data_IF_855852426982
#
_entry.id   IF_855852426982
#
_cell.length_a   1.000
_cell.length_b   1.000
_cell.length_c   1.000
_cell.angle_alpha   90.00
_cell.angle_beta   90.00
_cell.angle_gamma   90.00
#
_symmetry.space_group_name_H-M   'P 1'
#
loop_
_entity.id
_entity.type
_entity.pdbx_description
1 polymer ?
#
# COMPACT_ATOMS: atom_id res chain seq x y z
N UNK A 1 -16.12 4.40 -4.05
CA UNK A 1 -16.21 3.31 -2.65
C UNK A 1 -16.54 4.34 -1.24
N UNK A 2 -17.66 4.16 -0.45
CA UNK A 2 -17.18 4.39 1.00
C UNK A 2 -16.32 3.28 1.65
N UNK A 3 -15.15 4.33 2.00
CA UNK A 3 -13.63 3.68 2.31
C UNK A 3 -14.48 3.14 3.92
N UNK A 4 -14.21 1.64 4.23
CA UNK A 4 -14.29 1.35 5.68
C UNK A 4 -12.78 1.41 6.54
N UNK A 5 -12.91 1.98 7.58
CA UNK A 5 -12.06 2.32 8.75
C UNK A 5 -11.07 1.38 8.84
N UNK A 6 -11.73 0.20 8.62
CA UNK A 6 -10.78 -0.99 9.29
C UNK A 6 -9.86 -1.36 8.08
N UNK A 7 -10.16 -1.08 6.73
CA UNK A 7 -9.01 -1.65 5.67
C UNK A 7 -8.24 -0.12 5.43
N UNK A 8 -8.07 0.60 6.17
CA UNK A 8 -7.47 1.64 6.42
C UNK A 8 -6.23 1.15 7.66
N UNK A 9 -6.88 0.88 8.54
CA UNK A 9 -6.03 0.46 9.45
C UNK A 9 -5.10 -0.46 9.04
N UNK A 10 -5.87 -1.92 7.79
CA UNK A 10 -5.13 -2.72 7.48
C UNK A 10 -4.37 -2.35 6.63
N UNK A 11 -4.10 -1.89 5.70
CA UNK A 11 -3.16 -0.95 5.05
C UNK A 11 -2.21 -0.05 5.59
N UNK A 12 -2.55 1.00 6.53
CA UNK A 12 -1.15 1.48 7.31
C UNK A 12 -0.46 0.72 7.79
N UNK A 13 -0.42 -0.85 8.52
CA UNK A 13 0.14 -1.98 9.06
C UNK A 13 0.78 -2.41 8.01
N UNK A 14 0.20 -2.70 6.88
CA UNK A 14 1.25 -3.90 5.75
C UNK A 14 2.06 -3.11 5.27
N UNK A 15 2.54 -1.61 5.55
CA UNK A 15 3.44 -1.18 5.06
C UNK A 15 4.73 -1.54 5.91
N UNK A 16 5.97 -1.92 5.26
CA UNK A 16 6.88 -2.06 6.05
C UNK A 16 7.82 -1.63 6.98
N UNK A 17 7.85 -2.67 8.62
CA UNK A 17 7.83 -1.91 9.83
C UNK A 17 7.49 -0.74 10.30
N UNK A 18 5.83 -0.49 10.20
CA UNK A 18 5.08 0.48 10.60
C UNK A 18 4.25 -0.14 11.73
N UNK A 19 3.52 0.40 12.56
CA UNK A 19 3.39 0.22 14.22
C UNK A 19 2.36 1.17 14.24
N UNK A 20 1.25 0.80 15.02
CA UNK A 20 -0.08 1.34 15.62
C UNK A 20 0.45 2.02 17.08
N UNK A 21 0.44 2.98 17.23
CA UNK A 21 0.46 3.46 18.79
C UNK A 21 -1.26 4.06 19.02
N UNK A 22 -1.51 3.83 20.15
CA UNK A 22 -2.72 4.15 20.40
C UNK A 22 -2.71 5.26 21.83
N UNK A 23 -3.40 6.34 21.85
CA UNK A 23 -3.34 7.22 22.83
C UNK A 23 -4.35 8.72 22.90
N UNK A 24 -5.35 8.64 23.94
CA UNK A 24 -5.92 9.79 23.98
C UNK A 24 -7.30 9.20 23.35
N UNK A 25 -7.63 8.14 22.86
CA UNK A 25 -8.37 7.70 21.67
C UNK A 25 -8.36 8.22 20.20
N UNK A 26 -6.76 8.34 19.94
CA UNK A 26 -6.47 8.55 18.90
C UNK A 26 -5.29 7.36 18.45
N UNK A 27 -5.80 7.38 17.01
CA UNK A 27 -4.64 5.86 16.74
C UNK A 27 -3.55 6.33 15.40
N UNK A 28 -2.09 6.11 15.91
CA UNK A 28 -1.17 6.58 15.72
C UNK A 28 -0.49 6.07 14.74
N UNK A 29 -0.23 5.74 13.12
CA UNK A 29 0.72 5.15 12.65
C UNK A 29 1.82 5.43 12.55
N UNK A 30 3.14 4.97 12.57
CA UNK A 30 4.54 5.20 12.78
C UNK A 30 5.20 4.30 11.98
N UNK A 31 6.38 4.87 11.44
CA UNK A 31 7.49 4.26 11.16
C UNK A 31 9.14 5.09 11.61
N UNK A 32 9.85 4.18 12.32
CA UNK A 32 10.71 4.57 13.55
C UNK A 32 10.60 5.53 14.27
N UNK A 33 9.16 5.31 15.00
CA UNK A 33 9.17 6.59 15.75
C UNK A 33 8.49 7.84 15.11
N UNK A 34 8.44 8.25 13.63
CA UNK A 34 7.61 8.96 13.30
C UNK A 34 5.99 8.74 12.72
N UNK A 35 5.13 9.67 12.77
CA UNK A 35 4.11 9.53 12.19
C UNK A 35 3.57 9.54 10.92
N UNK A 36 3.62 8.75 10.24
CA UNK A 36 2.64 8.96 8.58
C UNK A 36 1.50 9.37 8.72
N UNK A 37 0.49 8.57 9.65
CA UNK A 37 -1.16 8.62 9.53
C UNK A 37 -1.22 8.39 10.98
N UNK A 38 -2.80 8.99 10.90
CA UNK A 38 -3.44 9.36 12.68
C UNK A 38 -5.00 9.38 11.95
N UNK A 39 -6.00 8.58 13.09
CA UNK A 39 -7.36 8.91 13.05
C UNK A 39 -7.40 9.18 14.57
N UNK A 40 -8.45 10.19 14.46
CA UNK A 40 -9.18 10.55 15.47
C UNK A 40 -10.67 10.66 15.08
N UNK A 41 -11.40 10.92 15.95
CA UNK A 41 -13.07 11.33 15.85
C UNK A 41 -13.42 12.11 15.19
N UNK A 42 -12.98 13.02 14.48
CA UNK A 42 -12.63 13.85 13.57
C UNK A 42 -12.39 13.41 11.85
N UNK A 43 -11.69 11.84 12.09
CA UNK A 43 -12.12 11.80 11.09
C UNK A 43 -10.33 10.78 10.65
N UNK A 44 -9.60 11.18 9.52
CA UNK A 44 -8.20 10.73 9.23
C UNK A 44 -6.56 11.50 8.57
N UNK A 45 -6.19 11.91 9.04
CA UNK A 45 -4.97 12.73 9.01
C UNK A 45 -3.78 11.79 8.37
N UNK A 46 -3.04 12.59 7.33
CA UNK A 46 -1.75 11.59 6.36
C UNK A 46 -1.04 12.82 6.31
N UNK A 47 0.16 12.91 6.55
CA UNK A 47 1.30 13.37 5.85
C UNK A 47 1.45 13.41 4.28
N UNK A 48 1.69 14.43 3.88
CA UNK A 48 1.84 15.13 2.81
C UNK A 48 2.85 16.17 1.85
N UNK A 49 3.75 16.36 1.05
CA UNK A 49 4.39 17.01 0.63
C UNK A 49 3.70 18.34 0.40
N UNK A 50 4.54 19.79 0.01
CA UNK A 50 3.89 20.42 -0.19
C UNK A 50 2.85 20.45 -1.57
N UNK A 51 3.74 19.97 -2.40
CA UNK A 51 3.28 19.30 -3.97
C UNK A 51 2.07 18.65 -3.81
N UNK A 52 2.08 17.10 -3.22
CA UNK A 52 1.10 16.82 -3.09
C UNK A 52 -0.43 17.23 -2.33
N UNK A 53 -0.39 18.12 -1.38
CA UNK A 53 -0.80 19.15 -0.68
C UNK A 53 -1.89 19.78 -1.39
N UNK A 54 -1.20 20.53 -2.85
CA UNK A 54 -2.00 21.13 -3.82
C UNK A 54 -2.82 20.34 -4.33
N UNK A 55 -2.36 19.12 -4.39
CA UNK A 55 -3.08 18.49 -5.71
C UNK A 55 -4.54 17.84 -4.44
N UNK A 56 -3.95 16.65 -3.71
CA UNK A 56 -4.83 16.46 -2.53
C UNK A 56 -6.05 17.33 -1.96
N UNK A 57 -5.78 18.78 -2.15
CA UNK A 57 -6.82 19.59 -1.56
C UNK A 57 -8.06 20.03 -2.34
N UNK A 58 -7.81 19.41 -3.85
CA UNK A 58 -8.64 20.19 -4.83
C UNK A 58 -9.94 18.80 -4.98
N UNK A 59 -10.01 17.88 -4.02
CA UNK A 59 -10.57 16.62 -3.84
C UNK A 59 -11.37 17.46 -2.71
N UNK A 60 -12.97 17.63 -2.88
CA UNK A 60 -13.92 17.83 -1.87
C UNK A 60 -13.84 17.59 -0.28
N UNK A 61 -13.62 15.98 -0.55
CA UNK A 61 -13.39 15.12 0.67
C UNK A 61 -12.33 15.70 1.66
N UNK A 62 -11.07 16.57 1.38
CA UNK A 62 -10.10 16.52 2.01
C UNK A 62 -9.49 17.87 1.43
N UNK A 63 -9.26 18.27 3.51
CA UNK A 63 -8.94 19.75 3.87
C UNK A 63 -7.88 20.12 4.22
N UNK A 64 -7.22 21.12 4.62
CA UNK A 64 -6.34 21.35 5.64
C UNK A 64 -6.27 20.91 7.13
N UNK A 65 -5.38 20.53 7.60
CA UNK A 65 -5.15 20.03 9.17
C UNK A 65 -5.05 21.66 9.48
N UNK A 66 -5.81 22.01 10.19
CA UNK A 66 -5.97 23.31 11.20
C UNK A 66 -5.04 23.26 12.73
N UNK A 67 -5.18 22.26 12.52
CA UNK A 67 -4.24 21.74 14.14
C UNK A 67 -2.81 21.65 14.12
N UNK A 68 -2.20 21.40 12.80
CA UNK A 68 -1.21 20.60 12.77
C UNK A 68 -0.28 21.67 11.37
N UNK A 69 0.56 22.00 11.79
CA UNK A 69 1.62 22.85 10.56
C UNK A 69 0.93 22.75 9.31
N UNK A 70 0.53 23.52 8.75
CA UNK A 70 -0.45 24.03 7.43
C UNK A 70 1.13 23.07 6.26
N UNK A 71 0.64 22.70 5.12
CA UNK A 71 1.25 22.17 3.95
C UNK A 71 2.21 20.55 4.53
N UNK A 72 1.70 20.09 5.86
CA UNK A 72 2.27 19.18 6.11
C UNK A 72 1.14 17.36 6.52
N UNK A 73 0.28 17.71 6.03
CA UNK A 73 -1.10 17.47 6.51
C UNK A 73 -2.23 17.57 5.83
N UNK A 74 -2.62 16.61 5.25
CA UNK A 74 -3.91 16.44 4.93
C UNK A 74 -4.96 16.28 6.16
N UNK A 75 -6.36 16.56 5.97
CA UNK A 75 -7.51 16.03 6.86
C UNK A 75 -8.35 15.48 5.96
N UNK A 76 -8.69 13.60 6.03
CA UNK A 76 -9.78 13.57 5.53
C UNK A 76 -11.29 13.43 6.43
N UNK A 77 -12.01 14.16 6.52
CA UNK A 77 -13.60 14.12 7.44
C UNK A 77 -14.27 13.21 6.57
N UNK A 78 -14.10 13.11 5.74
CA UNK A 78 -15.44 11.68 4.98
C UNK A 78 -14.66 10.91 4.11
N UNK A 79 -14.25 9.96 4.70
CA UNK A 79 -13.51 8.99 3.57
C UNK A 79 -14.46 8.17 3.44
N UNK A 80 -15.57 8.46 4.08
CA UNK A 80 -16.93 7.65 2.83
C UNK A 80 -17.44 7.82 1.76
N UNK A 81 -16.32 8.93 1.34
CA UNK A 81 -16.65 9.62 -0.35
C UNK A 81 -15.41 9.09 -1.31
N UNK A 82 -14.30 9.10 -0.84
CA UNK A 82 -12.91 8.50 -1.55
C UNK A 82 -13.17 6.99 -1.79
N UNK A 83 -12.61 7.26 -3.16
CA UNK A 83 -12.19 5.46 -3.76
C UNK A 83 -10.95 5.35 -3.12
N UNK A 84 -10.63 3.96 -3.05
CA UNK A 84 -9.72 2.73 -2.43
C UNK A 84 -8.42 3.28 -2.90
N UNK A 85 -8.37 3.04 -3.95
CA UNK A 85 -6.96 3.41 -4.66
C UNK A 85 -6.57 4.61 -4.05
N UNK A 86 -7.11 5.46 -4.30
CA UNK A 86 -7.09 7.52 -3.81
C UNK A 86 -6.42 7.08 -2.69
N UNK A 87 -7.08 6.16 -1.83
CA UNK A 87 -7.16 6.66 -0.66
C UNK A 87 -5.33 5.61 -0.08
N UNK A 88 -5.45 4.22 -0.48
CA UNK A 88 -4.47 3.80 -0.40
C UNK A 88 -2.88 4.29 -0.79
N UNK A 89 -2.94 4.71 -1.96
CA UNK A 89 -1.68 5.86 -2.81
C UNK A 89 -1.31 6.87 -1.29
N UNK A 90 -2.62 7.85 -0.88
CA UNK A 90 -2.46 8.75 0.05
C UNK A 90 -1.20 8.40 1.34
N UNK A 91 -1.90 6.91 1.81
CA UNK A 91 -1.02 6.13 2.43
C UNK A 91 0.10 6.09 2.21
N UNK A 92 0.38 5.55 1.22
CA UNK A 92 1.78 5.00 0.63
C UNK A 92 2.86 6.55 0.45
N UNK A 93 1.69 7.45 0.09
CA UNK A 93 2.68 8.67 -0.25
C UNK A 93 3.38 9.14 1.09
N UNK A 94 2.09 9.36 2.09
CA UNK A 94 2.13 9.17 3.83
C UNK A 94 3.41 9.00 3.84
N UNK A 95 3.41 7.33 4.06
CA UNK A 95 4.47 6.76 4.52
C UNK A 95 5.92 7.31 3.70
N UNK A 96 5.97 7.15 2.22
CA UNK A 96 6.97 7.64 1.60
C UNK A 96 7.87 9.07 1.92
N UNK A 97 7.03 9.80 2.09
CA UNK A 97 7.25 11.51 2.99
C UNK A 97 7.94 11.24 4.40
N UNK A 98 7.53 10.15 5.00
CA UNK A 98 8.43 10.21 6.24
C UNK A 98 9.59 9.13 6.33
N UNK A 99 9.40 8.05 5.43
CA UNK A 99 10.90 7.41 5.27
C UNK A 99 11.55 8.21 4.56
N UNK A 100 11.71 9.09 3.33
CA UNK A 100 12.50 9.91 3.07
C UNK A 100 13.52 10.69 4.12
N UNK A 101 12.56 11.27 5.39
CA UNK A 101 13.24 11.92 6.16
C UNK A 101 14.06 11.16 7.55
N UNK A 102 14.45 9.97 6.78
CA UNK A 102 15.12 8.55 7.66
C UNK A 102 16.43 8.63 7.39
N UNK A 103 17.22 8.07 8.05
CA UNK A 103 19.20 7.71 7.35
C UNK A 103 19.02 7.14 6.31
N UNK A 104 19.87 7.68 4.90
CA UNK A 104 19.91 6.59 3.61
C UNK A 104 19.48 5.34 3.92
N UNK A 105 20.74 5.09 4.86
CA UNK A 105 20.67 3.65 4.72
C UNK A 105 19.22 2.78 4.93
N UNK A 106 18.78 3.45 6.00
CA UNK A 106 17.45 2.92 6.25
C UNK A 106 16.54 3.43 5.51
N UNK A 107 15.82 4.58 4.88
CA UNK A 107 15.60 5.01 3.56
C UNK A 107 15.69 3.82 2.39
N UNK A 108 16.78 3.65 2.25
CA UNK A 108 17.47 2.40 1.06
C UNK A 108 16.34 0.98 1.35
N UNK A 109 16.42 0.77 2.62
CA UNK A 109 16.07 -0.33 2.85
C UNK A 109 14.55 -0.51 3.44
N UNK A 110 13.52 0.14 3.46
CA UNK A 110 12.42 0.74 3.61
C UNK A 110 11.68 0.67 1.84
N UNK A 111 12.47 1.06 1.45
CA UNK A 111 11.93 1.96 0.01
C UNK A 111 12.07 0.22 -0.90
N UNK A 112 13.34 -0.74 -0.74
CA UNK A 112 13.18 -1.36 -1.55
C UNK A 112 12.05 -2.57 -0.71
N UNK A 113 12.03 -2.78 0.51
CA UNK A 113 10.67 -3.16 0.75
C UNK A 113 9.14 -2.83 0.44
N UNK A 114 9.33 -1.53 0.43
CA UNK A 114 7.89 -0.56 0.23
C UNK A 114 7.65 -1.33 -0.88
N UNK A 115 8.53 -0.76 -1.98
CA UNK A 115 8.96 -1.38 -3.61
C UNK A 115 8.90 -2.97 -3.86
N UNK A 116 8.90 -3.89 -3.11
CA UNK A 116 8.31 -5.34 -3.21
C UNK A 116 6.72 -5.42 -2.98
N UNK A 117 6.53 -4.54 -2.11
CA UNK A 117 4.85 -4.74 -1.37
C UNK A 117 4.31 -3.70 -2.20
N UNK A 118 4.38 -2.81 -2.80
CA UNK A 118 3.90 -1.80 -3.80
C UNK A 118 3.60 -2.28 -5.09
N UNK A 119 4.98 -3.16 -5.93
CA UNK A 119 5.27 -3.58 -7.37
C UNK A 119 3.81 -4.39 -7.53
N UNK A 120 3.02 -3.76 -7.89
CA UNK A 120 1.89 -4.98 -8.52
C UNK A 120 1.68 -5.70 -8.69
N UNK A 121 0.93 -6.76 -7.66
CA UNK A 121 1.02 -8.21 -7.61
C UNK A 121 0.44 -8.53 -9.50
N UNK A 122 -0.19 -7.73 -9.96
CA UNK A 122 -0.01 -8.20 -11.43
C UNK A 122 1.62 -7.78 -12.48
N UNK A 123 2.54 -7.15 -12.38
CA UNK A 123 4.03 -7.09 -12.54
C UNK A 123 4.60 -8.26 -11.87
N UNK A 124 4.21 -8.91 -11.08
CA UNK A 124 4.81 -9.80 -10.61
C UNK A 124 4.18 -11.09 -11.15
N UNK A 125 2.95 -11.45 -11.38
CA UNK A 125 2.50 -11.72 -12.19
C UNK A 125 2.88 -12.74 -13.33
N UNK A 126 3.05 -11.47 -14.29
CA UNK A 126 3.36 -11.30 -15.50
C UNK A 126 4.95 -11.49 -15.40
N UNK A 127 5.59 -10.89 -14.66
CA UNK A 127 6.87 -11.72 -14.44
C UNK A 127 7.73 -12.56 -14.47
N UNK A 128 6.69 -13.47 -13.33
CA UNK A 128 6.97 -15.02 -13.24
C UNK A 128 6.12 -16.23 -13.76
N UNK A 129 5.40 -15.59 -14.36
CA UNK A 129 4.41 -16.47 -15.43
C UNK A 129 4.14 -15.71 -16.73
N UNK A 130 5.26 -15.38 -17.32
CA UNK A 130 5.05 -15.06 -18.72
C UNK A 130 4.87 -15.58 -19.91
N UNK A 131 4.73 -16.97 -19.40
CA UNK A 131 4.57 -17.67 -21.06
C UNK A 131 2.78 -18.04 -20.73
N UNK A 132 2.82 -18.73 -19.40
CA UNK A 132 1.29 -18.55 -19.29
C UNK A 132 0.33 -17.56 -19.30
N UNK A 133 0.91 -16.30 -19.06
CA UNK A 133 0.36 -15.26 -19.35
C UNK A 133 -0.08 -15.19 -20.60
N UNK A 134 1.25 -15.07 -21.56
CA UNK A 134 0.60 -14.69 -23.15
C UNK A 134 -0.10 -16.53 -23.85
N UNK A 135 -0.47 -17.83 -23.02
CA UNK A 135 -1.11 -18.47 -23.83
C UNK A 135 -2.38 -18.03 -23.25
N UNK A 136 -2.65 -17.52 -22.30
CA UNK A 136 -3.53 -17.45 -21.54
C UNK A 136 -4.36 -16.82 -22.35
N UNK A 137 -4.04 -15.06 -22.72
CA UNK A 137 -4.35 -13.59 -23.56
C UNK A 137 -4.02 -13.91 -24.79
N UNK A 138 -3.06 -14.07 -25.02
CA UNK A 138 -2.83 -14.06 -26.84
C UNK A 138 -2.29 -15.47 -27.23
N UNK A 139 -3.13 -16.32 -26.73
CA UNK A 139 -2.48 -17.61 -27.58
C UNK A 139 -1.76 -17.68 -29.34
N UNK A 140 -2.51 -17.07 -29.64
CA UNK A 140 -1.86 -16.86 -31.46
C UNK A 140 -0.11 -16.56 -31.32
N UNK A 141 -0.28 -15.96 -30.34
CA UNK A 141 1.30 -15.20 -30.17
C UNK A 141 2.27 -15.70 -29.29
N UNK A 142 1.79 -16.25 -28.33
CA UNK A 142 2.52 -17.45 -27.57
C UNK A 142 3.19 -18.52 -28.56
N UNK A 143 2.19 -18.92 -29.68
CA UNK A 143 2.76 -20.39 -30.46
C UNK A 143 3.94 -19.64 -31.55
N UNK A 144 4.01 -18.49 -31.57
CA UNK A 144 4.76 -18.13 -32.30
C UNK A 144 6.26 -17.24 -31.56
N UNK A 145 5.80 -17.62 -30.62
CA UNK A 145 6.90 -17.02 -29.53
C UNK A 145 8.13 -18.23 -29.53
N UNK A 146 9.48 -18.53 -29.87
CA UNK A 146 10.29 -19.63 -29.58
C UNK A 146 10.57 -19.34 -28.03
N UNK A 147 9.78 -20.44 -27.20
CA UNK A 147 9.98 -20.21 -25.71
C UNK A 147 11.64 -21.12 -25.27
N UNK A 148 12.41 -21.48 -26.45
CA UNK A 148 13.79 -22.20 -25.69
C UNK A 148 14.41 -20.67 -25.76
N UNK A 149 14.18 -19.48 -25.70
CA UNK A 149 14.85 -18.70 -25.26
C UNK A 149 13.96 -17.86 -24.49
N UNK A 150 15.14 -17.49 -23.89
CA UNK A 150 14.09 -16.99 -22.46
C UNK A 150 13.73 -15.48 -22.96
N UNK A 151 12.73 -14.99 -22.41
CA UNK A 151 12.36 -13.63 -22.99
C UNK A 151 13.22 -12.52 -21.85
N UNK A 152 13.45 -11.45 -22.30
CA UNK A 152 14.17 -10.29 -21.94
C UNK A 152 13.13 -9.25 -21.52
N UNK A 153 13.14 -8.50 -20.15
CA UNK A 153 12.20 -7.57 -19.54
C UNK A 153 13.16 -6.91 -19.74
N UNK A 154 12.63 -5.64 -19.98
CA UNK A 154 13.05 -4.18 -20.76
C UNK A 154 12.26 -3.20 -19.97
N UNK A 155 12.52 -3.21 -18.10
CA UNK A 155 11.72 -2.34 -16.80
C UNK A 155 12.64 -0.89 -16.92
N UNK A 156 13.65 -0.97 -17.38
CA UNK A 156 14.63 0.24 -17.06
C UNK A 156 14.49 0.94 -18.31
N UNK A 157 14.31 0.32 -19.40
CA UNK A 157 14.43 0.79 -21.10
C UNK A 157 12.93 1.67 -21.01
N UNK A 158 11.74 0.80 -20.96
CA UNK A 158 10.13 1.65 -20.72
C UNK A 158 9.99 2.48 -19.28
N UNK A 159 10.78 2.38 -18.43
CA UNK A 159 10.98 3.54 -17.42
C UNK A 159 11.77 4.60 -18.09
N UNK A 160 12.54 4.69 -19.08
CA UNK A 160 13.42 5.87 -19.39
C UNK A 160 12.08 6.55 -20.24
N UNK A 161 11.84 6.09 -21.29
CA UNK A 161 11.17 6.30 -22.53
C UNK A 161 9.89 6.84 -21.98
N UNK A 162 9.51 6.75 -20.64
CA UNK A 162 8.23 7.15 -20.06
C UNK A 162 8.36 8.53 -19.13
N UNK A 163 9.53 9.10 -18.75
CA UNK A 163 9.93 10.16 -18.43
C UNK A 163 9.85 11.45 -18.61
N UNK A 164 8.61 11.84 -18.31
CA UNK A 164 8.38 13.49 -18.70
C UNK A 164 6.39 12.99 -19.61
N UNK A 165 6.02 11.93 -19.41
CA UNK A 165 4.66 11.53 -19.35
C UNK A 165 4.24 12.22 -18.22
N UNK A 166 3.18 12.98 -18.11
CA UNK A 166 2.20 13.06 -16.78
C UNK A 166 1.21 11.64 -17.20
N UNK A 167 1.96 10.79 -16.46
CA UNK A 167 1.23 9.39 -15.92
C UNK A 167 0.98 9.64 -14.47
N UNK A 168 -0.51 9.35 -14.45
CA UNK A 168 -0.81 8.52 -12.57
C UNK A 168 0.07 7.48 -12.13
N UNK A 169 -0.03 6.86 -11.55
CA UNK A 169 0.17 5.94 -11.13
C UNK A 169 0.13 4.04 -10.97
N UNK A 170 -1.22 4.61 -11.94
CA UNK A 170 -2.29 2.98 -12.02
C UNK A 170 -1.88 2.15 -12.88
N UNK A 171 -1.00 1.84 -13.08
CA UNK A 171 -0.64 0.99 -14.56
C UNK A 171 0.56 0.26 -14.40
N UNK A 172 0.43 -1.09 -15.12
CA UNK A 172 1.01 -2.16 -14.83
C UNK A 172 1.68 -1.94 -16.35
N UNK A 173 2.64 -1.41 -16.50
CA UNK A 173 3.57 -1.11 -18.29
C UNK A 173 4.61 -2.50 -17.77
N UNK A 174 4.10 -3.13 -18.68
CA UNK A 174 5.79 -4.05 -19.10
C UNK A 174 6.42 -3.91 -20.53
N UNK A 175 7.35 -4.29 -20.99
CA UNK A 175 8.18 -4.54 -21.66
C UNK A 175 8.85 -5.51 -21.83
N UNK A 176 8.57 -6.35 -22.70
CA UNK A 176 9.36 -7.47 -22.71
C UNK A 176 9.77 -7.86 -24.35
N UNK A 177 11.19 -8.30 -24.61
CA UNK A 177 12.08 -8.78 -26.04
C UNK A 177 11.72 -10.09 -25.67
N UNK A 178 11.14 -10.48 -27.12
CA UNK A 178 10.65 -11.66 -27.57
C UNK A 178 11.92 -12.70 -28.76
N UNK A 179 11.94 -13.92 -28.80
CA UNK A 179 12.22 -14.02 -30.11
C UNK A 179 11.46 -15.06 -30.52
N UNK A 180 10.78 -14.47 -32.14
CA UNK A 180 10.14 -15.58 -33.08
C UNK A 180 10.63 -16.90 -33.53
N UNK A 181 9.59 -18.11 -33.59
CA UNK A 181 10.35 -19.43 -34.32
C UNK A 181 11.17 -19.23 -35.21
N UNK A 182 10.78 -17.88 -35.98
CA UNK A 182 11.15 -17.15 -37.25
C UNK A 182 12.77 -16.92 -37.16
N UNK A 183 13.00 -16.86 -35.66
CA UNK A 183 15.06 -16.28 -35.64
C UNK A 183 14.65 -15.13 -35.04
N UNK A 184 13.37 -13.93 -35.29
CA UNK A 184 13.29 -12.38 -35.52
C UNK A 184 12.83 -12.13 -33.94
N UNK A 185 14.02 -10.86 -34.03
CA UNK A 185 13.62 -10.36 -32.61
C UNK A 185 12.09 -9.37 -32.72
N UNK A 186 11.76 -9.37 -31.64
CA UNK A 186 10.22 -8.80 -31.62
C UNK A 186 9.96 -8.01 -29.72
N UNK A 187 9.70 -6.74 -30.02
CA UNK A 187 8.72 -5.92 -28.14
C UNK A 187 7.55 -6.59 -28.53
N UNK A 188 7.37 -6.71 -26.88
CA UNK A 188 6.32 -6.78 -27.13
C UNK A 188 5.90 -6.04 -25.44
N UNK A 189 4.70 -4.81 -25.55
CA UNK A 189 4.27 -4.06 -24.77
C UNK A 189 2.85 -4.33 -24.13
N UNK A 190 2.64 -4.43 -22.90
CA UNK A 190 1.71 -5.22 -21.93
C UNK A 190 1.43 -3.76 -21.21
N UNK A 191 0.04 -3.00 -21.46
CA UNK A 191 -0.63 -2.09 -20.55
C UNK A 191 -1.78 -3.17 -19.81
N UNK A 192 -1.86 -3.09 -18.49
CA UNK A 192 -2.56 -3.76 -17.75
C UNK A 192 -3.24 -2.21 -16.95
N UNK A 193 -5.03 -1.79 -17.16
CA UNK A 193 -5.08 -0.84 -16.23
C UNK A 193 -5.90 -1.49 -15.35
N UNK A 194 -5.36 -1.61 -14.47
CA UNK A 194 -6.04 -2.10 -13.08
C UNK A 194 -6.35 -1.31 -11.88
N UNK A 195 -7.78 -0.71 -12.85
CA UNK A 195 -8.88 -0.24 -11.96
C UNK A 195 -8.83 1.70 -11.61
N UNK A 196 -9.49 2.84 -12.25
CA UNK A 196 -9.47 3.76 -11.90
C UNK A 196 -9.62 5.15 -12.87
N UNK A 197 -11.11 5.63 -12.82
CA UNK A 197 -11.11 6.62 -13.71
C UNK A 197 -10.79 6.59 -15.06
N UNK A 198 -12.01 6.46 -16.09
CA UNK A 198 -11.58 6.44 -17.40
C UNK A 198 -10.55 7.43 -17.78
N UNK A 199 -10.08 7.42 -18.17
CA UNK A 199 -8.16 7.85 -18.64
C UNK A 199 -8.77 7.72 -20.12
N UNK A 200 -9.25 8.73 -21.03
CA UNK A 200 -9.11 9.36 -22.10
C UNK A 200 -7.89 9.08 -22.88
N UNK A 201 -6.72 9.32 -21.86
CA UNK A 201 -5.47 9.02 -22.89
C UNK A 201 -5.07 7.91 -22.97
N UNK A 202 -5.23 6.50 -22.48
CA UNK A 202 -5.24 5.32 -22.78
C UNK A 202 -4.80 4.97 -24.05
N UNK A 203 -5.24 5.25 -25.40
CA UNK A 203 -4.64 4.91 -26.40
C UNK A 203 -3.87 5.74 -27.00
N UNK A 204 -3.76 7.18 -26.89
CA UNK A 204 -2.68 8.41 -26.62
C UNK A 204 -1.31 7.70 -26.48
N UNK A 205 -1.20 7.06 -24.99
CA UNK A 205 -0.04 6.63 -24.49
C UNK A 205 0.03 5.76 -25.35
N UNK A 206 -0.39 4.11 -25.65
CA UNK A 206 -0.13 3.06 -26.14
C UNK A 206 0.96 3.61 -27.60
N UNK A 207 -0.01 4.59 -28.24
CA UNK A 207 0.73 4.99 -29.46
C UNK A 207 1.70 5.69 -29.11
N UNK A 208 2.04 6.80 -28.01
CA UNK A 208 3.27 7.45 -27.74
C UNK A 208 4.78 6.29 -27.70
N UNK A 209 3.71 5.28 -26.76
CA UNK A 209 4.53 4.56 -26.27
C UNK A 209 5.50 3.69 -27.24
N UNK A 210 4.59 3.17 -27.97
CA UNK A 210 5.08 2.05 -29.29
C UNK A 210 5.72 3.05 -30.00
N UNK A 211 5.19 3.96 -30.71
CA UNK A 211 6.60 4.89 -31.33
C UNK A 211 8.03 5.35 -30.94
N UNK A 212 8.04 5.36 -29.60
CA UNK A 212 8.79 6.05 -29.36
C UNK A 212 9.82 4.45 -29.06
N UNK A 213 9.62 3.91 -28.58
CA UNK A 213 10.24 1.39 -28.90
C UNK A 213 10.11 1.89 -30.26
N UNK A 214 9.38 1.84 -31.17
CA UNK A 214 9.86 1.77 -32.77
C UNK A 214 11.12 2.69 -33.30
N UNK A 215 11.19 3.88 -32.41
CA UNK A 215 12.26 4.84 -32.97
C UNK A 215 13.38 4.49 -32.62
N UNK A 216 13.44 4.16 -31.28
CA UNK A 216 14.99 3.36 -30.57
C UNK A 216 15.13 2.19 -30.69
N UNK A 217 14.46 1.37 -31.10
CA UNK A 217 14.89 0.09 -31.44
C UNK A 217 14.64 -0.35 -33.06
N UNK A 218 13.93 0.42 -33.69
CA UNK A 218 13.83 0.56 -34.88
C UNK A 218 13.64 -1.34 -35.54
N UNK A 219 12.32 -1.47 -35.06
CA UNK A 219 11.49 -3.03 -34.56
C UNK A 219 10.03 -2.40 -34.32
N UNK A 220 9.17 -3.05 -35.25
CA UNK A 220 7.43 -2.82 -34.29
C UNK A 220 7.37 -3.87 -33.00
N UNK A 221 6.74 -2.89 -32.53
CA UNK A 221 6.45 -3.13 -30.90
C UNK A 221 5.23 -3.52 -31.14
N UNK A 222 4.86 -4.94 -30.83
CA UNK A 222 3.42 -5.76 -30.25
C UNK A 222 2.99 -5.10 -29.34
N UNK A 223 1.73 -3.52 -29.15
CA UNK A 223 1.42 -3.30 -27.97
C UNK A 223 -0.15 -3.87 -27.76
N UNK A 224 -0.55 -4.40 -26.44
CA UNK A 224 -1.68 -5.31 -26.16
C UNK A 224 -1.93 -4.18 -24.77
N UNK A 225 -3.16 -4.31 -25.02
CA UNK A 225 -4.05 -3.45 -23.78
C UNK A 225 -4.76 -4.23 -22.50
N UNK A 226 -4.63 -4.56 -21.21
CA UNK A 226 -5.61 -5.47 -20.43
C UNK A 226 -6.33 -4.55 -19.71
N UNK A 227 -7.87 -4.65 -20.06
CA UNK A 227 -8.53 -3.52 -19.17
C UNK A 227 -8.97 -4.72 -17.63
N UNK A 228 -8.83 -4.12 -16.87
CA UNK A 228 -9.59 -4.85 -15.41
C UNK A 228 -10.38 -4.04 -14.84
N UNK A 229 -10.93 -2.73 -15.23
CA UNK A 229 -12.33 -2.22 -14.91
C UNK A 229 -13.55 -2.52 -14.46
N UNK A 230 -14.65 -1.72 -14.30
CA UNK A 230 -15.60 -2.23 -13.71
C UNK A 230 -16.46 -1.80 -15.17
N UNK A 231 -16.27 -0.86 -15.97
CA UNK A 231 -17.29 -0.19 -16.92
C UNK A 231 -17.41 -1.43 -18.50
N UNK A 232 -18.07 -2.42 -18.57
CA UNK A 232 -18.60 -2.95 -19.64
C UNK A 232 -17.93 -2.49 -20.93
N UNK A 233 -18.65 -0.84 -20.88
CA UNK A 233 -18.17 -0.37 -22.13
C UNK A 233 -17.40 0.30 -22.43
N UNK A 234 -16.56 0.40 -21.72
CA UNK A 234 -15.31 1.03 -22.07
C UNK A 234 -13.90 0.15 -22.70
N UNK A 235 -13.83 -0.03 -24.08
CA UNK A 235 -12.96 -0.81 -25.05
C UNK A 235 -12.53 0.34 -25.91
N UNK A 236 -11.57 0.74 -25.69
CA UNK A 236 -10.25 1.78 -25.96
C UNK A 236 -9.26 0.55 -26.68
N UNK A 237 -9.50 0.47 -28.46
CA UNK A 237 -9.15 -0.11 -29.42
C UNK A 237 -7.99 0.56 -30.11
N UNK A 238 -7.84 1.61 -30.32
CA UNK A 238 -7.74 2.68 -31.18
C UNK A 238 -7.49 4.13 -30.82
N UNK A 239 -5.98 4.15 -31.27
CA UNK A 239 -6.10 5.91 -31.32
C UNK A 239 -5.76 6.81 -33.19
N UNK A 240 -6.75 7.61 -33.08
CA UNK A 240 -6.32 8.06 -34.72
C UNK A 240 -6.14 9.95 -34.25
N UNK A 241 -5.38 10.29 -34.97
CA UNK A 241 -5.03 12.19 -34.91
C UNK A 241 -5.56 12.41 -36.69
N UNK A 242 -6.67 13.54 -36.86
CA UNK A 242 -5.89 14.39 -38.38
C UNK A 242 -5.70 15.26 -37.88
N UNK A 243 -5.21 16.29 -39.11
CA UNK A 243 -4.74 17.74 -38.50
C UNK A 243 -4.21 17.32 -40.52
N UNK A 244 -5.26 18.42 -41.25
CA UNK A 244 -4.58 19.28 -42.58
C UNK A 244 -4.76 17.86 -43.65
N UNK A 245 -5.47 17.35 -43.64
CA UNK A 245 -5.61 15.67 -44.42
C UNK A 245 -4.52 14.98 -43.62
N UNK A 246 -3.35 15.14 -42.74
CA UNK A 246 -2.42 13.84 -42.16
C UNK A 246 -3.26 13.16 -41.43
N UNK A 247 -3.75 12.10 -41.28
CA UNK A 247 -4.04 10.82 -40.59
C UNK A 247 -3.17 10.18 -40.13
N UNK A 248 -2.90 10.31 -38.37
CA UNK A 248 -2.55 9.22 -37.99
C UNK A 248 -3.60 8.09 -37.33
N UNK A 249 -3.05 6.63 -37.68
CA UNK A 249 -4.37 5.88 -37.37
C UNK A 249 -3.20 4.49 -36.19
N UNK A 250 -3.55 4.29 -35.49
CA UNK A 250 -2.90 2.98 -34.65
C UNK A 250 -3.88 2.10 -33.98
N UNK A 251 -4.14 0.61 -34.48
CA UNK A 251 -4.93 -0.20 -33.49
C UNK A 251 -4.08 -0.90 -32.96
N UNK A 252 -4.62 -1.19 -31.45
CA UNK A 252 -3.50 -2.10 -30.82
C UNK A 252 -4.97 -3.57 -30.37
N UNK A 253 -4.79 -4.31 -30.05
CA UNK A 253 -5.51 -5.33 -29.42
C UNK A 253 -6.14 -5.20 -27.63
N UNK A 254 -6.56 -5.75 -27.48
CA UNK A 254 -7.65 -5.20 -26.22
C UNK A 254 -8.30 -6.20 -25.23
N UNK A 255 -8.01 -6.56 -24.69
CA UNK A 255 -8.60 -7.94 -23.72
C UNK A 255 -9.03 -7.09 -22.19
N UNK A 256 -10.35 -7.93 -22.03
CA UNK A 256 -11.14 -7.18 -21.46
C UNK A 256 -11.67 -8.31 -20.22
N UNK A 257 -10.87 -7.78 -18.98
CA UNK A 257 -11.16 -9.26 -17.63
C UNK A 257 -12.46 -9.10 -17.51
N UNK A 258 -13.47 -8.45 -17.23
CA UNK A 258 -15.13 -8.41 -17.48
C UNK A 258 -15.51 -9.34 -18.27
N UNK A 259 -15.26 -10.07 -19.28
CA UNK A 259 -15.57 -10.57 -20.51
C UNK A 259 -15.58 -12.42 -19.92
N UNK A 260 -14.47 -12.35 -18.97
CA UNK A 260 -14.40 -13.78 -18.21
C UNK A 260 -15.49 -14.38 -17.25
N UNK A 261 -16.50 -13.08 -16.94
CA UNK A 261 -17.19 -13.28 -16.12
C UNK A 261 -18.60 -13.98 -16.64
N UNK A 262 -18.89 -14.56 -17.38
CA UNK A 262 -20.02 -15.46 -18.35
C UNK A 262 -19.39 -16.25 -18.72
N UNK A 263 -18.23 -16.53 -18.67
CA UNK A 263 -17.08 -17.98 -18.94
C UNK A 263 -16.35 -18.56 -17.68
N UNK A 264 -17.39 -18.43 -16.64
CA UNK A 264 -16.39 -18.28 -15.32
C UNK A 264 -16.10 -19.84 -14.98
N UNK A 265 -17.00 -20.83 -15.61
CA UNK A 265 -16.50 -22.56 -15.61
C UNK A 265 -15.29 -22.67 -16.62
N UNK A 266 -14.78 -21.81 -17.64
CA UNK A 266 -13.58 -22.33 -18.36
C UNK A 266 -12.70 -21.47 -17.67
N UNK A 267 -12.51 -20.62 -16.95
CA UNK A 267 -11.56 -20.53 -15.31
C UNK A 267 -11.38 -21.63 -14.59
N UNK A 268 -12.01 -22.02 -14.18
CA UNK A 268 -12.53 -22.96 -13.36
C UNK A 268 -11.91 -24.46 -13.62
N UNK A 269 -11.99 -24.91 -15.12
CA UNK A 269 -11.60 -25.58 -15.96
C UNK A 269 -9.69 -25.80 -15.90
N UNK A 270 -9.75 -24.30 -16.70
CA UNK A 270 -8.73 -24.41 -16.61
C UNK A 270 -7.01 -24.10 -15.89
N UNK A 271 -6.14 -25.06 -16.38
CA UNK A 271 -4.99 -25.50 -15.28
C UNK A 271 -4.14 -24.00 -15.32
N UNK A 272 -4.01 -22.92 -16.14
CA UNK A 272 -3.64 -21.96 -16.27
C UNK A 272 -3.15 -20.86 -15.16
N UNK A 273 -2.17 -20.83 -14.63
CA UNK A 273 -2.14 -19.65 -13.40
C UNK A 273 -2.82 -18.54 -13.53
N UNK A 274 -3.33 -17.27 -14.94
CA UNK A 274 -3.98 -16.67 -15.12
C UNK A 274 -5.11 -16.79 -15.01
N UNK A 275 -6.12 -18.15 -15.02
CA UNK A 275 -7.21 -17.80 -14.99
C UNK A 275 -7.77 -18.06 -13.43
N UNK A 276 -6.89 -18.42 -11.79
CA UNK A 276 -6.53 -17.82 -10.44
C UNK A 276 -6.47 -16.58 -10.89
N UNK A 277 -5.81 -15.64 -11.19
CA UNK A 277 -5.46 -14.27 -11.35
C UNK A 277 -7.08 -13.30 -12.00
N UNK A 278 -7.48 -13.92 -12.74
CA UNK A 278 -8.88 -13.23 -13.53
C UNK A 278 -9.78 -13.72 -12.66
N UNK A 279 -9.80 -14.72 -12.23
CA UNK A 279 -11.27 -15.12 -11.01
C UNK A 279 -10.84 -14.49 -9.68
N UNK A 280 -9.92 -14.27 -9.53
CA UNK A 280 -9.58 -13.43 -8.38
C UNK A 280 -9.82 -11.80 -8.52
N UNK A 281 -9.54 -11.25 -9.69
CA UNK A 281 -9.50 -9.86 -9.80
C UNK A 281 -11.37 -9.49 -9.84
N UNK A 282 -12.17 -10.64 -11.06
CA UNK A 282 -13.69 -10.46 -10.84
C UNK A 282 -14.65 -10.58 -9.54
N UNK A 283 -14.17 -11.36 -8.80
CA UNK A 283 -14.08 -11.79 -7.28
C UNK A 283 -13.96 -10.32 -6.23
N UNK A 284 -12.72 -9.76 -6.49
CA UNK A 284 -12.39 -8.72 -5.89
C UNK A 284 -13.49 -7.07 -6.05
N UNK A 285 -13.87 -7.53 -7.93
CA UNK A 285 -14.80 -6.19 -8.36
C UNK A 285 -16.45 -6.53 -7.77
N UNK A 286 -17.05 -8.17 -7.65
CA UNK A 286 -18.38 -8.10 -7.27
C UNK A 286 -18.14 -8.50 -5.30
N UNK A 287 -17.08 -8.53 -4.60
CA UNK A 287 -17.29 -8.05 -3.34
C UNK A 287 -17.12 -7.19 -2.59
N UNK A 288 -16.88 -6.15 -3.62
CA UNK A 288 -16.19 -4.95 -3.34
C UNK A 288 -16.80 -4.02 -1.99
N UNK A 289 -18.55 -4.52 -1.82
CA UNK A 289 -19.00 -3.86 -0.42
C UNK A 289 -19.59 -5.15 0.28
N UNK A 290 -19.15 -6.13 0.55
CA UNK A 290 -19.62 -7.52 1.29
C UNK A 290 -18.44 -8.32 1.59
N UNK A 291 -17.97 -7.98 2.90
CA UNK A 291 -16.44 -8.60 3.43
C UNK A 291 -16.74 -10.29 3.92
N UNK A 292 -17.92 -10.87 3.75
CA UNK A 292 -18.12 -12.26 4.34
C UNK A 292 -18.26 -12.96 3.07
N UNK A 293 -18.96 -12.21 1.51
CA UNK A 293 -18.71 -12.73 0.56
C UNK A 293 -17.15 -12.90 -0.09
N UNK A 294 -16.23 -11.72 0.25
CA UNK A 294 -15.01 -11.84 0.07
C UNK A 294 -14.27 -12.71 0.38
N UNK A 295 -14.76 -12.86 1.90
CA UNK A 295 -13.98 -14.05 3.12
C UNK A 295 -14.16 -15.40 2.21
N UNK A 296 -15.44 -15.35 1.58
CA UNK A 296 -16.09 -16.73 1.32
C UNK A 296 -15.25 -16.88 -0.27
N UNK A 297 -15.16 -16.02 -1.30
CA UNK A 297 -14.49 -16.42 -2.11
C UNK A 297 -12.99 -16.18 -1.95
N UNK A 298 -12.34 -15.54 -1.00
CA UNK A 298 -10.70 -15.95 -1.25
C UNK A 298 -10.11 -17.14 -0.31
N UNK A 299 -10.95 -18.02 0.62
CA UNK A 299 -10.64 -19.16 0.99
C UNK A 299 -11.68 -20.49 -0.38
N UNK A 300 -12.51 -19.87 -1.00
CA UNK A 300 -12.87 -20.82 -2.30
C UNK A 300 -11.54 -20.38 -3.25
N UNK A 301 -10.99 -19.33 -3.57
CA UNK A 301 -9.88 -19.30 -4.77
C UNK A 301 -8.79 -19.77 -4.11
N UNK A 302 -8.39 -20.04 -2.51
CA UNK A 302 -7.14 -20.63 -2.08
C UNK A 302 -7.37 -21.91 -2.31
N UNK A 303 -8.76 -22.64 -2.34
CA UNK A 303 -9.18 -24.38 -2.01
C UNK A 303 -8.84 -24.45 -3.61
N UNK A 304 -9.51 -23.71 -4.87
CA UNK A 304 -8.89 -23.75 -6.11
C UNK A 304 -7.66 -24.01 -6.72
N UNK A 305 -6.88 -22.97 -5.70
CA UNK A 305 -5.50 -22.62 -5.49
C UNK A 305 -4.50 -24.02 -5.44
N UNK A 306 -4.68 -25.11 -4.46
CA UNK A 306 -4.34 -25.74 -4.26
C UNK A 306 -4.69 -27.37 -4.76
N UNK A 307 -5.83 -27.00 -5.16
CA UNK A 307 -6.70 -28.07 -6.44
C UNK A 307 -5.45 -28.48 -7.39
N UNK A 308 -5.15 -27.60 -7.86
CA UNK A 308 -4.31 -27.58 -9.65
C UNK A 308 -3.05 -28.04 -9.44
N UNK A 309 -2.37 -28.84 -8.66
CA UNK A 309 -1.22 -29.64 -8.57
C UNK A 309 -0.18 -28.93 -9.03
N UNK A 310 -0.16 -27.30 -8.75
CA UNK A 310 1.22 -26.41 -8.91
C UNK A 310 1.98 -26.55 -7.90
N UNK A 311 3.15 -26.00 -8.69
CA UNK A 311 4.73 -26.41 -7.73
C UNK A 311 4.87 -25.28 -6.93
N UNK A 312 5.17 -25.47 -5.79
CA UNK A 312 5.39 -24.69 -4.33
C UNK A 312 5.63 -22.72 -5.02
N UNK A 313 6.52 -22.65 -5.51
CA UNK A 313 6.61 -21.26 -6.61
C UNK A 313 5.26 -21.02 -6.87
N UNK A 314 4.84 -21.71 -7.82
CA UNK A 314 3.38 -21.30 -8.26
C UNK A 314 1.92 -20.89 -7.41
N UNK A 315 2.12 -21.43 -6.56
CA UNK A 315 1.75 -21.33 -5.41
C UNK A 315 1.71 -20.35 -4.47
N UNK A 316 2.50 -20.46 -4.56
CA UNK A 316 2.93 -18.53 -3.32
C UNK A 316 2.88 -17.67 -3.84
N UNK A 317 3.06 -17.60 -5.21
CA UNK A 317 3.36 -16.25 -6.23
C UNK A 317 1.54 -15.96 -6.22
N UNK A 318 0.77 -16.88 -6.64
CA UNK A 318 -0.50 -17.01 -6.87
C UNK A 318 -1.29 -16.87 -5.37
N UNK A 319 -0.80 -17.04 -4.23
CA UNK A 319 -1.59 -17.05 -2.84
C UNK A 319 -1.27 -15.87 -2.56
N UNK A 320 0.05 -15.05 -2.80
CA UNK A 320 0.36 -13.59 -2.20
C UNK A 320 -0.70 -12.67 -3.35
N UNK A 321 -0.81 -12.86 -4.52
CA UNK A 321 -1.76 -12.51 -5.58
C UNK A 321 -3.13 -12.18 -5.02
N UNK A 322 -3.63 -13.33 -4.26
CA UNK A 322 -4.75 -12.86 -4.00
C UNK A 322 -5.11 -12.48 -2.36
N UNK A 323 -4.06 -12.81 -1.58
CA UNK A 323 -3.76 -11.88 -0.44
C UNK A 323 -4.19 -10.20 -0.51
N UNK A 324 -3.52 -9.82 -1.75
CA UNK A 324 -3.37 -8.79 -1.86
C UNK A 324 -4.53 -8.09 -2.91
N UNK A 325 -4.87 -8.60 -3.58
CA UNK A 325 -6.34 -8.32 -4.13
C UNK A 325 -7.49 -7.98 -3.08
N UNK A 326 -7.37 -9.62 -2.73
CA UNK A 326 -8.65 -10.27 -1.51
C UNK A 326 -8.32 -9.13 -0.41
N UNK A 327 -8.62 -7.89 -0.39
CA UNK A 327 -8.58 -7.80 1.12
C UNK A 327 -9.88 -7.75 1.95
N UNK A 328 -8.85 -8.23 3.45
CA UNK A 328 -10.01 -8.41 3.91
C UNK A 328 -9.87 -7.63 5.81
N UNK A 329 -11.04 -7.06 6.39
CA UNK A 329 -10.87 -6.63 7.56
C UNK A 329 -10.18 -7.43 8.28
N UNK A 330 -9.46 -6.72 9.40
CA UNK A 330 -8.94 -7.92 10.78
C UNK A 330 -9.38 -9.26 11.16
N UNK A 331 -11.17 -8.74 11.58
CA UNK A 331 -11.81 -9.89 12.36
C UNK A 331 -11.80 -10.97 11.10
N UNK A 332 -12.11 -10.97 9.95
CA UNK A 332 -12.28 -11.23 9.02
C UNK A 332 -11.37 -12.41 8.00
N UNK A 333 -9.89 -11.54 8.20
CA UNK A 333 -8.83 -12.14 8.50
C UNK A 333 -8.47 -13.08 9.07
N UNK A 334 -8.45 -12.72 10.30
CA UNK A 334 -8.29 -14.00 11.24
C UNK A 334 -9.17 -15.13 10.98
N UNK A 335 -10.19 -14.94 10.78
CA UNK A 335 -10.98 -16.30 10.27
C UNK A 335 -10.40 -17.07 9.12
N UNK A 336 -10.15 -16.15 7.88
CA UNK A 336 -9.72 -17.13 6.87
C UNK A 336 -8.29 -17.57 7.23
N UNK A 337 -7.39 -17.19 8.07
CA UNK A 337 -5.96 -17.23 8.45
C UNK A 337 -6.33 -19.18 9.32
N UNK A 338 -7.51 -18.85 10.30
CA UNK A 338 -7.77 -20.36 11.11
C UNK A 338 -8.43 -21.05 10.02
N UNK A 339 -9.18 -21.07 8.63
CA UNK A 339 -9.89 -21.47 7.89
C UNK A 339 -8.40 -22.75 7.25
N UNK A 340 -7.68 -21.78 6.63
CA UNK A 340 -6.97 -22.37 5.84
C UNK A 340 -5.81 -23.17 6.51
N UNK A 341 -4.92 -23.19 7.79
CA UNK A 341 -4.30 -23.67 8.55
C UNK A 341 -4.80 -24.79 8.62
N UNK A 342 -6.51 -25.05 8.55
CA UNK A 342 -7.24 -26.24 8.76
C UNK A 342 -7.00 -26.98 7.45
N UNK A 343 -7.41 -26.23 6.69
CA UNK A 343 -7.26 -27.10 5.06
C UNK A 343 -5.88 -28.09 4.78
N UNK A 344 -5.27 -27.02 4.97
CA UNK A 344 -3.32 -27.67 4.95
C UNK A 344 -3.12 -28.61 5.74
N UNK A 345 -3.73 -28.91 7.17
CA UNK A 345 -3.50 -30.19 8.16
C UNK A 345 -4.10 -31.11 7.63
N UNK A 346 -5.39 -30.86 7.54
CA UNK A 346 -6.38 -32.00 6.78
C UNK A 346 -5.56 -32.85 5.45
N UNK A 347 -5.32 -31.88 4.63
CA UNK A 347 -5.27 -32.39 3.35
C UNK A 347 -3.44 -32.64 3.19
N UNK A 348 -2.84 -32.58 4.70
CA UNK A 348 -1.06 -32.57 4.55
C UNK A 348 -0.76 -32.19 3.70
N UNK A 349 -0.96 -31.00 3.16
CA UNK A 349 -0.30 -30.20 2.35
C UNK A 349 0.66 -28.92 2.77
N UNK A 350 1.57 -29.61 3.36
CA UNK A 350 2.83 -28.57 3.49
C UNK A 350 3.18 -27.45 2.24
N UNK A 351 2.55 -26.88 1.83
CA UNK A 351 2.80 -25.24 0.95
C UNK A 351 3.46 -24.28 2.46
N UNK A 352 4.67 -24.21 2.45
CA UNK A 352 5.64 -23.95 3.17
C UNK A 352 4.91 -22.07 3.09
N UNK A 353 4.23 -21.70 2.27
CA UNK A 353 3.61 -20.35 1.89
C UNK A 353 2.53 -19.75 2.58
N UNK A 354 1.91 -20.49 3.09
CA UNK A 354 0.67 -19.82 4.15
C UNK A 354 1.25 -19.79 5.43
N UNK A 355 1.64 -20.96 5.41
CA UNK A 355 2.08 -20.94 7.77
C UNK A 355 3.24 -19.92 7.54
N UNK A 356 4.39 -20.06 6.77
CA UNK A 356 5.50 -18.97 6.86
C UNK A 356 4.47 -17.72 7.20
N UNK A 357 3.61 -17.31 5.92
CA UNK A 357 2.99 -15.78 5.96
C UNK A 357 2.20 -15.48 6.86
N UNK A 358 1.33 -16.49 7.23
CA UNK A 358 1.13 -16.29 9.03
C UNK A 358 1.83 -16.17 9.91
N UNK A 359 2.77 -16.99 10.15
CA UNK A 359 3.52 -17.34 11.37
C UNK A 359 4.30 -15.78 11.13
N UNK A 360 5.12 -15.00 9.97
CA UNK A 360 5.11 -13.98 9.91
C UNK A 360 4.79 -12.86 10.27
N UNK A 361 3.34 -12.85 10.01
CA UNK A 361 2.28 -12.11 10.48
C UNK A 361 2.00 -11.82 12.14
N UNK A 362 1.56 -13.45 12.74
CA UNK A 362 1.34 -13.56 13.82
C UNK A 362 2.92 -13.22 14.65
N UNK A 363 3.99 -13.32 14.27
CA UNK A 363 5.22 -13.29 14.80
C UNK A 363 5.59 -11.30 15.23
N UNK A 364 4.67 -10.94 13.87
CA UNK A 364 4.72 -9.35 13.45
C UNK A 364 3.83 -8.52 15.23
N UNK A 365 2.62 -9.25 14.57
CA UNK A 365 1.42 -9.27 15.46
C UNK A 365 2.07 -9.27 16.62
N UNK A 366 2.60 -10.59 17.64
CA UNK A 366 2.62 -10.59 18.93
C UNK A 366 3.70 -9.81 19.15
N UNK A 367 4.52 -9.73 18.49
CA UNK A 367 5.67 -8.96 18.66
C UNK A 367 6.00 -7.09 18.94
N UNK A 368 4.61 -7.17 18.33
CA UNK A 368 3.91 -5.54 18.49
C UNK A 368 3.47 -5.78 19.51
N UNK A 369 2.72 -6.23 19.92
CA UNK A 369 1.57 -6.48 21.17
C UNK A 369 2.17 -6.95 22.48
N UNK A 370 3.13 -7.39 22.52
CA UNK A 370 4.74 -7.84 23.67
C UNK A 370 4.86 -6.20 23.27
N UNK A 371 5.72 -5.60 22.60
CA UNK A 371 6.30 -4.02 22.73
C UNK A 371 5.51 -3.09 23.25
N UNK A 372 4.19 -3.03 23.20
CA UNK A 372 3.07 -2.42 23.25
C UNK A 372 2.95 -2.68 24.75
N UNK A 373 2.87 -3.57 25.35
CA UNK A 373 2.40 -3.90 26.57
C UNK A 373 3.48 -3.16 27.47
N UNK A 374 4.86 -3.82 27.15
CA UNK A 374 6.18 -3.49 27.73
C UNK A 374 6.36 -1.62 28.18
N UNK A 375 6.01 -1.16 26.87
CA UNK A 375 5.92 0.18 26.38
C UNK A 375 5.05 1.22 27.82
N UNK A 376 3.60 0.32 27.21
CA UNK A 376 2.70 1.08 28.51
C UNK A 376 3.24 0.86 30.08
N UNK A 377 3.79 -0.50 30.33
CA UNK A 377 4.30 -0.66 31.60
C UNK A 377 5.17 0.18 32.14
N UNK A 378 6.04 0.45 31.16
CA UNK A 378 7.39 1.46 31.68
C UNK A 378 6.95 2.74 31.69
N UNK A 379 5.72 3.24 30.76
CA UNK A 379 5.18 4.67 30.51
C UNK A 379 4.71 4.70 31.41
N UNK A 380 3.26 3.61 32.47
CA UNK A 380 3.07 4.03 33.68
C UNK A 380 3.92 3.62 34.86
N UNK A 381 4.77 2.97 34.99
CA UNK A 381 5.87 3.60 36.32
C UNK A 381 6.40 4.87 36.35
N UNK A 382 6.97 5.29 34.94
CA UNK A 382 8.11 6.17 34.63
C UNK A 382 6.78 7.73 35.21
N UNK A 383 5.82 7.36 34.75
CA UNK A 383 4.53 8.79 35.10
C UNK A 383 4.33 8.69 36.69
N UNK A 384 4.36 7.45 37.26
CA UNK A 384 3.85 7.38 38.72
C UNK A 384 5.36 7.75 39.37
N UNK A 385 6.61 7.68 39.00
CA UNK A 385 6.94 7.83 39.78
C UNK A 385 7.74 9.52 40.26
N UNK A 386 7.52 9.75 38.11
CA UNK A 386 7.31 11.44 37.88
C UNK A 386 5.78 12.47 38.84
N UNK A 387 4.57 11.63 38.71
CA UNK A 387 3.51 12.17 38.97
C UNK A 387 3.97 11.95 41.13
N UNK A 388 4.55 11.10 41.63
CA UNK A 388 5.58 11.35 43.11
C UNK A 388 6.43 12.16 43.49
N UNK A 389 7.65 12.62 42.44
CA UNK A 389 8.24 13.86 43.33
C UNK A 389 7.73 15.56 42.45
N UNK A 390 6.56 15.21 41.80
CA UNK A 390 5.71 16.50 41.65
C UNK A 390 4.80 16.85 42.73
N UNK A 391 4.56 15.64 43.27
CA UNK A 391 3.46 15.79 44.34
C UNK A 391 4.23 16.06 45.66
N UNK A 392 5.37 15.42 45.80
CA UNK A 392 6.23 16.29 46.76
C UNK A 392 6.82 17.15 47.05
N UNK A 393 7.29 18.10 45.87
CA UNK A 393 7.17 19.81 45.50
C UNK A 393 6.51 20.47 45.69
N UNK A 394 4.87 20.38 45.18
CA UNK A 394 3.99 20.85 45.07
C UNK A 394 3.51 20.89 46.72
N UNK A 395 3.56 19.63 47.58
CA UNK A 395 3.68 19.70 48.52
C UNK A 395 4.38 20.59 49.90
N UNK A 396 5.57 20.75 49.53
CA UNK A 396 6.64 21.67 50.12
C UNK A 396 6.34 23.13 49.65
N UNK A 397 5.72 23.33 48.55
CA UNK A 397 5.30 24.78 48.22
C UNK A 397 4.58 24.74 49.12
N UNK A 398 3.38 24.15 49.35
CA UNK A 398 2.00 24.81 50.45
C UNK A 398 2.24 24.53 51.64
N UNK A 399 3.41 24.03 51.96
CA UNK A 399 4.08 23.82 53.36
C UNK A 399 4.51 25.22 53.69
N UNK A 400 5.48 25.61 52.90
CA UNK A 400 6.24 27.06 52.72
C UNK A 400 5.41 28.27 52.66
N UNK A 401 4.03 28.13 52.19
CA UNK A 401 2.91 29.39 51.92
C UNK A 401 2.27 29.77 53.56
N UNK A 402 2.31 28.44 53.95
CA UNK A 402 1.92 28.04 55.49
C UNK A 402 2.89 29.03 56.63
N UNK A 403 4.36 28.61 56.24
CA UNK A 403 5.44 29.48 57.05
C UNK A 403 5.30 30.66 57.31
N UNK A 404 5.25 31.16 55.78
CA UNK A 404 4.91 32.59 55.33
C UNK A 404 3.71 33.21 55.92
N UNK A 405 2.35 32.73 56.00
CA UNK A 405 1.34 33.26 56.99
C UNK A 405 0.95 33.52 58.13
N UNK A 406 2.11 32.31 58.90
CA UNK A 406 2.42 32.31 60.15
C UNK A 406 3.77 33.68 60.69
N UNK A 407 4.30 34.29 59.65
CA UNK A 407 5.12 34.61 59.87
C UNK A 407 6.62 33.83 60.40
N UNK A 408 6.65 33.03 60.59
CA UNK A 408 7.79 32.02 60.05
C UNK A 408 9.21 32.37 60.09
N UNK A 409 9.30 33.27 58.44
CA UNK A 409 10.33 33.42 57.81
C UNK A 409 10.30 34.59 56.78
N UNK A 410 11.68 35.44 57.06
CA UNK A 410 11.91 36.94 56.11
C UNK A 410 11.15 36.74 55.12
N UNK A 411 11.26 37.72 54.78
CA UNK A 411 10.57 38.22 53.54
C UNK A 411 11.65 37.25 52.37
N UNK A 412 13.05 37.58 52.16
CA UNK A 412 14.45 37.29 51.67
C UNK A 412 14.03 35.83 51.83
N UNK A 413 14.36 35.26 52.68
CA UNK A 413 14.46 34.00 53.09
C UNK A 413 12.95 32.81 52.38
N UNK A 414 11.60 33.27 52.56
CA UNK A 414 10.62 33.04 51.77
C UNK A 414 11.12 33.16 50.30
N UNK A 415 11.51 34.26 50.39
CA UNK A 415 11.91 34.38 48.12
C UNK A 415 12.68 33.22 47.62
N UNK A 416 13.70 32.81 48.24
CA UNK A 416 14.67 32.17 47.81
C UNK A 416 14.07 30.99 47.83
N UNK A 417 13.61 30.45 48.89
CA UNK A 417 13.30 28.60 49.06
C UNK A 417 11.75 28.49 48.01
N UNK A 418 10.62 29.62 47.88
CA UNK A 418 9.92 29.46 47.01
C UNK A 418 11.00 29.68 45.08
N UNK A 419 11.49 30.32 44.89
CA UNK A 419 12.54 30.13 43.86
C UNK A 419 13.08 29.08 43.23
N UNK A 420 13.97 28.41 44.39
CA UNK A 420 14.19 27.19 44.44
C UNK A 420 13.11 25.88 43.81
N UNK A 421 11.98 26.00 44.66
CA UNK A 421 11.08 25.13 44.70
C UNK A 421 10.55 24.92 43.27
N UNK A 422 9.87 26.22 42.61
CA UNK A 422 9.90 26.15 41.51
C UNK A 422 10.56 26.03 40.28
N UNK A 423 11.44 26.36 40.70
CA UNK A 423 13.07 25.88 39.41
C UNK A 423 13.08 24.36 39.58
N UNK A 424 12.69 23.31 40.05
CA UNK A 424 12.48 22.04 40.57
C UNK A 424 10.96 22.21 39.77
N UNK A 425 10.40 22.53 40.03
CA UNK A 425 9.22 21.91 39.25
C UNK A 425 9.09 22.10 37.94
N UNK A 426 9.56 23.57 37.46
CA UNK A 426 10.11 23.47 35.98
C UNK A 426 11.13 23.22 34.95
N UNK A 427 11.58 22.27 36.42
CA UNK A 427 12.54 21.46 35.36
C UNK A 427 12.33 19.80 35.04
N UNK A 428 11.43 19.49 35.94
CA UNK A 428 10.52 18.60 36.11
C UNK A 428 9.36 18.47 35.21
N UNK A 429 8.83 19.83 34.68
CA UNK A 429 8.14 20.14 33.88
C UNK A 429 8.58 19.59 32.12
N UNK A 430 10.12 20.36 32.45
CA UNK A 430 10.54 20.46 31.04
C UNK A 430 11.13 19.40 30.58
N UNK A 431 11.59 18.09 31.72
CA UNK A 431 12.18 16.82 31.20
C UNK A 431 11.13 15.41 30.54
N UNK A 432 9.48 15.75 31.21
CA UNK A 432 7.96 15.45 30.47
C UNK A 432 8.52 16.34 29.40
N UNK A 433 8.77 16.89 28.04
CA UNK A 433 8.85 16.44 26.70
C UNK A 433 9.57 15.98 26.68
N UNK A 434 9.00 15.30 25.22
CA UNK A 434 10.36 14.40 24.32
C UNK A 434 11.57 15.08 23.84
N UNK A 435 12.75 14.85 24.04
CA UNK A 435 13.64 15.62 24.05
C UNK A 435 14.02 15.43 21.99
N UNK A 436 14.06 17.01 21.98
CA UNK A 436 14.29 16.97 20.72
C UNK A 436 15.79 17.28 20.05
N UNK A 437 16.25 16.21 19.74
CA UNK A 437 17.67 15.53 19.63
C UNK A 437 18.57 17.13 19.32
N UNK A 438 18.96 17.50 20.15
CA UNK A 438 20.38 18.11 20.40
C UNK A 438 20.92 18.04 18.69
N UNK A 439 21.42 18.21 17.81
CA UNK A 439 22.33 17.87 17.15
C UNK A 439 23.64 18.45 17.94
N UNK A 440 24.42 17.20 18.07
CA UNK A 440 26.16 17.42 18.18
C UNK A 440 26.89 16.18 16.66
#
# INVERSE_FOLDING_TARGET
MLLDIELFRSWCLQLPEAVLEVSNQKEYYKVHNKTFAMIDTNGIRLKCSPQEYETAIQNLDIKPSKTYAQYHWIHIFDFRHLYFEDFHEFIIHSYETIVKTLPEKLQKKLLEKLSHEIDSPWKDMIGIFFNDFMEFFAPDIAHDIDWNKAPIFMDKELSQIMKGAKTGKRFVDKLVQVFRCSGEERLVLFHVEVQGQKQSILPDRMYTYSNRLEDMYNTLVASFAILADEDPKWRPTTYSRDIWGTQKYFKFPMIKLLDYKDRWQELELSDNPFAIVVMAHLKMLETKNDYEKRLHWKIELTKMLYARGYTEKKVHALFKFIDWIMVLPRQLAKSYQTTIYKIEEEKKMKYITSIELIAQRKGREKGMEKGMEKGMEKGREKGREEGREEGKILGQIELLKKFKSMKMLAKDQYKQMMDALKFQLKELSQSQQPAQTARA
#
